data_IF_156274988595
#
_entry.id   IF_156274988595
#
_cell.length_a   1.000
_cell.length_b   1.000
_cell.length_c   1.000
_cell.angle_alpha   90.00
_cell.angle_beta   90.00
_cell.angle_gamma   90.00
#
_symmetry.space_group_name_H-M   'P 1'
#
loop_
_entity.id
_entity.type
_entity.pdbx_description
1 polymer ?
#
# COMPACT_ATOMS: atom_id res chain seq x y z
N UNK A 1 -22.96 -2.64 -16.15
CA UNK A 1 -23.00 -4.18 -16.46
C UNK A 1 -21.90 -4.54 -17.75
N UNK A 2 -20.60 -5.88 -17.30
CA UNK A 2 -19.67 -6.31 -17.71
C UNK A 2 -19.57 -6.41 -18.78
N UNK A 3 -18.92 -6.12 -20.09
CA UNK A 3 -18.64 -6.87 -21.11
C UNK A 3 -17.23 -7.51 -21.88
N UNK A 4 -17.40 -8.52 -22.12
CA UNK A 4 -16.08 -9.60 -22.81
C UNK A 4 -15.73 -8.77 -24.04
N UNK A 5 -14.43 -8.49 -24.74
CA UNK A 5 -14.03 -8.36 -25.82
C UNK A 5 -12.85 -9.61 -26.10
N UNK A 6 -13.07 -10.62 -26.56
CA UNK A 6 -11.72 -11.79 -27.42
C UNK A 6 -10.77 -11.12 -27.53
N UNK A 7 -9.30 -11.51 -27.12
CA UNK A 7 -8.03 -11.19 -27.42
C UNK A 7 -7.46 -12.10 -28.14
N UNK A 8 -6.43 -11.51 -28.86
CA UNK A 8 -6.01 -12.22 -30.03
C UNK A 8 -4.44 -12.57 -30.10
N UNK A 9 -3.47 -13.44 -30.46
CA UNK A 9 -2.01 -13.51 -30.11
C UNK A 9 -1.35 -14.10 -29.61
N UNK A 10 -0.18 -14.20 -29.16
CA UNK A 10 0.57 -15.24 -28.63
C UNK A 10 0.15 -15.31 -27.10
N UNK A 11 -0.24 -13.78 -26.92
CA UNK A 11 -0.43 -13.88 -24.94
C UNK A 11 -2.05 -13.62 -24.58
N UNK A 12 -2.61 -13.67 -25.85
CA UNK A 12 -4.11 -13.42 -25.87
C UNK A 12 -4.92 -13.86 -26.17
N UNK A 13 -5.08 -15.31 -27.05
CA UNK A 13 -5.22 -16.75 -27.01
C UNK A 13 -6.12 -17.36 -25.89
N UNK A 14 -7.90 -17.48 -25.92
CA UNK A 14 -8.73 -17.85 -24.95
C UNK A 14 -8.90 -16.83 -23.96
N UNK A 15 -8.13 -15.51 -23.88
CA UNK A 15 -8.66 -14.24 -23.07
C UNK A 15 -9.82 -13.36 -23.30
N UNK A 16 -10.01 -12.56 -22.61
CA UNK A 16 -10.99 -11.64 -22.69
C UNK A 16 -10.04 -10.33 -22.06
N UNK A 17 -10.83 -9.23 -22.63
CA UNK A 17 -10.61 -7.94 -21.88
C UNK A 17 -11.91 -7.52 -21.01
N UNK A 18 -12.22 -7.07 -19.80
CA UNK A 18 -13.23 -6.71 -19.30
C UNK A 18 -13.45 -5.37 -20.07
N UNK A 19 -14.98 -4.44 -20.01
CA UNK A 19 -14.91 -3.20 -20.30
C UNK A 19 -16.36 -2.89 -19.55
N UNK A 20 -16.64 -1.66 -19.76
CA UNK A 20 -18.37 -0.84 -19.39
C UNK A 20 -18.83 -0.88 -20.60
N UNK A 21 -19.63 -1.41 -20.30
CA UNK A 21 -20.59 -0.77 -21.54
C UNK A 21 -20.61 0.34 -22.82
N UNK A 22 -20.56 1.30 -22.17
CA UNK A 22 -20.09 3.00 -22.55
C UNK A 22 -18.62 2.59 -23.72
N UNK A 23 -18.09 1.75 -23.26
CA UNK A 23 -16.55 1.47 -24.53
C UNK A 23 -16.84 0.30 -25.34
N UNK A 24 -18.01 -0.54 -24.87
CA UNK A 24 -17.69 -1.51 -25.32
C UNK A 24 -18.13 -1.11 -27.33
N UNK A 25 -19.08 -0.69 -27.29
CA UNK A 25 -19.53 -0.27 -28.74
C UNK A 25 -18.52 -0.22 -29.53
N UNK A 26 -17.33 1.09 -29.07
CA UNK A 26 -16.44 1.34 -29.85
C UNK A 26 -15.52 0.79 -29.88
N UNK A 27 -14.90 0.13 -28.69
CA UNK A 27 -13.90 -0.94 -28.39
C UNK A 27 -13.66 -1.77 -29.75
N UNK A 28 -15.07 -2.91 -29.41
CA UNK A 28 -15.98 -3.85 -30.54
C UNK A 28 -15.00 -3.60 -31.66
N UNK A 29 -14.97 -2.34 -32.46
CA UNK A 29 -14.68 -2.42 -33.55
C UNK A 29 -13.24 -3.05 -34.33
N UNK A 30 -12.04 -3.23 -33.37
CA UNK A 30 -11.42 -3.65 -33.29
C UNK A 30 -10.76 -4.43 -32.61
N UNK A 31 -9.57 -5.24 -33.70
CA UNK A 31 -8.80 -6.36 -32.82
C UNK A 31 -7.48 -6.07 -32.27
N UNK A 32 -8.13 -6.66 -30.70
CA UNK A 32 -7.40 -6.66 -29.76
C UNK A 32 -6.76 -7.51 -29.67
N UNK A 33 -5.41 -7.45 -28.93
CA UNK A 33 -3.89 -8.58 -28.07
C UNK A 33 -3.37 -8.44 -27.52
N UNK A 34 -2.84 -9.33 -26.99
CA UNK A 34 -2.00 -9.15 -25.24
C UNK A 34 -0.65 -8.76 -25.54
N UNK A 35 0.07 -7.29 -25.49
CA UNK A 35 1.67 -7.17 -25.23
C UNK A 35 2.52 -8.18 -24.40
N UNK A 36 3.48 -8.18 -24.71
CA UNK A 36 4.81 -9.46 -23.91
C UNK A 36 4.69 -8.86 -22.22
N UNK A 37 4.04 -7.53 -21.61
CA UNK A 37 4.14 -7.01 -20.72
C UNK A 37 2.56 -6.69 -20.27
N UNK A 38 1.65 -7.74 -20.76
CA UNK A 38 0.64 -7.88 -20.47
C UNK A 38 -0.79 -7.00 -21.02
N UNK A 39 -0.29 -5.77 -21.26
CA UNK A 39 -1.12 -4.95 -21.24
C UNK A 39 -1.81 -5.25 -23.10
N UNK A 40 -3.68 -5.02 -23.10
CA UNK A 40 -4.16 -4.89 -23.98
C UNK A 40 -4.08 -4.19 -25.22
N UNK A 41 -3.55 -4.14 -26.25
CA UNK A 41 -3.05 -3.46 -26.91
C UNK A 41 -3.76 -3.75 -28.83
N UNK A 42 -3.80 -2.74 -29.19
CA UNK A 42 -3.78 -2.63 -31.11
C UNK A 42 -2.98 -1.95 -31.59
N UNK A 43 -2.88 -2.38 -33.27
CA UNK A 43 -1.65 -1.67 -34.19
C UNK A 43 -2.70 -1.15 -34.80
N UNK A 44 -2.09 0.53 -35.52
CA UNK A 44 -3.32 1.61 -36.17
C UNK A 44 -2.25 2.44 -36.95
N UNK A 45 -2.60 3.05 -37.73
CA UNK A 45 -1.76 4.22 -38.22
C UNK A 45 -2.32 5.77 -37.75
N UNK A 46 -1.05 6.63 -37.14
CA UNK A 46 -1.14 7.81 -37.26
C UNK A 46 -0.25 8.78 -38.30
N UNK A 47 -0.95 9.72 -39.51
CA UNK A 47 -0.34 10.20 -40.03
C UNK A 47 0.84 9.29 -41.14
N UNK A 48 -0.11 8.23 -41.53
CA UNK A 48 0.85 7.08 -42.31
C UNK A 48 1.84 6.57 -41.28
N UNK A 49 2.34 6.50 -40.00
CA UNK A 49 2.98 6.21 -39.12
C UNK A 49 2.23 4.95 -38.43
N UNK A 50 2.45 3.37 -38.25
CA UNK A 50 2.32 2.48 -37.73
C UNK A 50 2.53 2.93 -35.92
N UNK A 51 1.30 2.72 -35.18
CA UNK A 51 1.09 2.99 -33.85
C UNK A 51 0.70 1.77 -33.10
N UNK A 52 1.50 1.75 -31.73
CA UNK A 52 0.60 0.65 -30.58
C UNK A 52 -0.27 1.76 -29.83
N UNK A 53 -1.53 1.20 -29.56
CA UNK A 53 -2.60 1.93 -28.86
C UNK A 53 -2.97 0.97 -27.23
N UNK A 54 -2.81 1.30 -26.78
CA UNK A 54 -3.31 0.68 -25.74
C UNK A 54 -4.93 0.95 -25.07
N UNK A 55 -5.51 0.00 -24.62
CA UNK A 55 -6.45 -0.08 -24.60
C UNK A 55 -7.26 1.13 -23.47
N UNK A 56 -6.52 0.58 -21.91
CA UNK A 56 -6.60 1.74 -21.17
C UNK A 56 -6.56 3.19 -20.63
N UNK A 57 -5.36 3.39 -21.89
CA UNK A 57 -5.30 4.59 -22.67
C UNK A 57 -6.47 4.93 -22.94
N UNK A 58 -6.76 4.63 -24.17
CA UNK A 58 -7.91 5.08 -25.24
C UNK A 58 -9.63 5.56 -24.17
N UNK A 59 -9.34 4.38 -22.89
CA UNK A 59 -10.62 4.28 -22.36
C UNK A 59 -11.03 5.91 -21.25
N UNK A 60 -9.49 6.23 -20.85
CA UNK A 60 -9.22 7.33 -20.39
C UNK A 60 -8.77 8.76 -20.74
N UNK A 61 -8.14 8.38 -22.15
CA UNK A 61 -7.73 9.77 -22.58
C UNK A 61 -6.83 10.56 -21.97
N UNK A 62 -5.70 9.67 -20.78
CA UNK A 62 -5.17 10.72 -20.13
C UNK A 62 -4.00 11.90 -21.34
N UNK A 63 -3.87 12.89 -20.11
CA UNK A 63 -2.45 14.02 -21.25
C UNK A 63 -1.20 12.82 -20.94
N UNK A 64 -0.51 13.29 -21.78
CA UNK A 64 0.84 12.66 -22.39
C UNK A 64 1.72 12.50 -21.14
N UNK A 65 1.80 13.48 -19.89
CA UNK A 65 2.70 13.51 -18.62
C UNK A 65 2.13 12.45 -17.81
N UNK A 66 0.84 11.60 -17.98
CA UNK A 66 0.34 11.49 -17.05
C UNK A 66 0.40 9.58 -17.43
N UNK A 67 0.30 8.53 -16.69
CA UNK A 67 -0.60 7.37 -17.29
C UNK A 67 -1.61 6.92 -16.40
N UNK A 68 -2.21 5.36 -17.24
CA UNK A 68 -3.31 4.67 -16.23
C UNK A 68 -2.98 3.65 -15.85
N UNK A 69 -3.38 3.57 -14.52
CA UNK A 69 -3.15 2.74 -13.36
C UNK A 69 -4.27 1.27 -13.53
N UNK A 70 -3.92 0.28 -13.73
CA UNK A 70 -5.09 -0.46 -12.87
C UNK A 70 -4.96 -0.89 -11.46
N UNK A 71 -6.16 -0.33 -10.93
CA UNK A 71 -6.33 -0.66 -9.15
C UNK A 71 -6.13 -1.92 -9.11
N UNK A 72 -7.04 -2.93 -9.34
CA UNK A 72 -6.48 -4.14 -8.90
C UNK A 72 -5.28 -4.96 -9.47
N UNK A 73 -4.41 -4.20 -10.64
CA UNK A 73 -3.19 -5.15 -10.86
C UNK A 73 -3.45 -5.86 -11.98
N UNK A 74 -4.38 -6.19 -12.49
CA UNK A 74 -5.26 -6.98 -13.80
C UNK A 74 -5.37 -6.04 -15.03
N UNK A 75 -4.53 -6.19 -16.28
CA UNK A 75 -4.39 -5.40 -17.32
C UNK A 75 -4.83 -5.63 -18.33
N UNK A 76 -5.78 -6.70 -17.73
CA UNK A 76 -7.24 -7.60 -18.81
C UNK A 76 -8.40 -7.13 -18.26
N UNK A 77 -8.38 -6.02 -16.84
CA UNK A 77 -9.38 -5.57 -16.91
C UNK A 77 -9.59 -4.51 -16.49
N UNK A 78 -10.30 -3.53 -18.32
CA UNK A 78 -9.74 -2.37 -18.73
C UNK A 78 -11.45 -1.66 -18.51
N UNK A 79 -12.30 -1.97 -17.05
CA UNK A 79 -13.49 -1.16 -16.76
C UNK A 79 -12.95 -0.20 -16.34
N UNK A 80 -13.73 0.76 -16.52
CA UNK A 80 -13.54 2.61 -15.79
C UNK A 80 -13.26 2.85 -14.08
N UNK A 81 -13.94 1.68 -13.82
CA UNK A 81 -14.18 1.20 -12.08
C UNK A 81 -13.07 0.72 -12.18
N UNK A 82 -11.66 0.21 -12.66
CA UNK A 82 -10.67 -0.15 -12.56
C UNK A 82 -9.59 0.58 -12.60
N UNK A 83 -9.75 1.79 -13.44
CA UNK A 83 -8.87 2.43 -14.27
C UNK A 83 -8.23 3.63 -13.68
N UNK A 84 -7.66 4.40 -13.21
CA UNK A 84 -7.18 5.60 -12.68
C UNK A 84 -6.18 6.37 -13.61
N UNK A 85 -6.07 7.80 -13.34
CA UNK A 85 -5.02 8.74 -14.03
C UNK A 85 -4.17 8.92 -12.82
N UNK A 86 -3.01 8.34 -13.18
CA UNK A 86 -1.96 9.32 -12.37
C UNK A 86 -0.52 9.58 -12.72
N UNK A 87 0.09 9.98 -12.07
CA UNK A 87 1.83 10.23 -12.09
C UNK A 87 2.29 8.59 -12.51
N UNK A 88 3.47 8.39 -12.81
CA UNK A 88 4.52 7.19 -13.06
C UNK A 88 4.87 6.77 -11.80
N UNK A 89 5.18 8.01 -10.82
CA UNK A 89 5.50 7.82 -8.97
C UNK A 89 4.20 6.89 -8.67
N UNK A 90 2.71 7.42 -8.71
CA UNK A 90 1.85 7.05 -8.12
C UNK A 90 1.68 5.48 -8.26
N UNK A 91 1.60 5.02 -9.95
CA UNK A 91 1.76 3.38 -10.56
C UNK A 91 2.75 2.82 -9.96
N UNK A 92 3.68 2.98 -9.82
CA UNK A 92 5.07 2.55 -9.15
C UNK A 92 4.63 1.72 -8.16
N UNK A 93 3.90 2.98 -6.75
CA UNK A 93 2.97 2.38 -5.76
C UNK A 93 2.55 1.17 -5.69
N UNK A 94 1.62 0.74 -6.71
CA UNK A 94 0.56 0.16 -6.75
C UNK A 94 1.07 -1.31 -7.50
N UNK A 95 2.90 -1.16 -7.55
CA UNK A 95 3.23 -2.41 -8.27
C UNK A 95 3.07 -3.63 -7.30
N UNK A 96 2.74 -4.62 -7.85
CA UNK A 96 3.37 -6.00 -6.74
C UNK A 96 4.68 -6.24 -6.32
N UNK A 97 4.97 -6.92 -5.76
CA UNK A 97 6.26 -7.78 -4.98
C UNK A 97 7.28 -8.12 -6.20
N UNK A 98 8.49 -8.16 -6.05
CA UNK A 98 9.24 -8.80 -7.18
C UNK A 98 9.13 -10.31 -7.25
N UNK A 99 8.69 -11.02 -8.18
CA UNK A 99 9.21 -12.59 -8.23
C UNK A 99 10.72 -12.99 -7.60
N UNK A 100 11.03 -12.45 -7.64
CA UNK A 100 12.45 -12.62 -6.92
C UNK A 100 12.33 -12.82 -5.24
N UNK A 101 11.35 -12.18 -5.17
CA UNK A 101 11.28 -11.77 -2.90
C UNK A 101 11.48 -13.35 -2.48
N UNK A 102 12.11 -12.96 -1.58
CA UNK A 102 12.29 -14.35 -0.85
C UNK A 102 11.02 -14.33 0.53
N UNK A 103 10.81 -12.94 0.69
CA UNK A 103 9.92 -13.35 1.84
C UNK A 103 8.53 -13.72 1.71
N UNK A 104 8.23 -13.44 0.15
CA UNK A 104 6.67 -13.78 -0.58
C UNK A 104 6.04 -12.31 -0.26
N UNK A 105 6.50 -11.62 0.60
CA UNK A 105 5.81 -9.85 0.94
C UNK A 105 6.73 -8.81 0.28
N UNK A 106 5.36 -7.85 -0.47
CA UNK A 106 6.21 -6.60 -0.84
C UNK A 106 6.76 -6.12 0.26
N UNK A 107 8.17 -5.37 -0.02
CA UNK A 107 8.70 -4.43 1.52
C UNK A 107 9.61 -5.10 2.82
N UNK A 108 9.02 -6.54 2.26
CA UNK A 108 9.98 -7.12 3.54
C UNK A 108 11.32 -8.05 2.89
N UNK A 109 12.12 -8.19 3.82
CA UNK A 109 13.38 -8.83 3.24
C UNK A 109 14.13 -9.16 4.95
N UNK A 110 14.88 -10.34 4.60
CA UNK A 110 15.53 -10.88 5.13
C UNK A 110 16.81 -9.97 5.24
N UNK A 111 17.14 -10.20 6.84
CA UNK A 111 18.18 -9.94 7.24
C UNK A 111 19.17 -10.95 7.86
N UNK A 112 20.10 -11.74 7.04
CA UNK A 112 20.91 -12.96 6.90
C UNK A 112 21.61 -13.19 8.29
N UNK A 113 22.49 -11.81 8.31
CA UNK A 113 23.37 -11.73 9.25
C UNK A 113 22.73 -11.52 10.90
N UNK A 114 21.94 -10.83 11.08
CA UNK A 114 20.62 -10.98 12.53
C UNK A 114 19.44 -12.15 12.52
N UNK A 115 19.35 -12.64 11.78
CA UNK A 115 18.30 -13.85 11.37
C UNK A 115 17.20 -13.41 11.83
N UNK A 116 17.06 -12.23 11.35
CA UNK A 116 15.19 -11.26 11.26
C UNK A 116 14.64 -10.69 10.23
N UNK A 117 13.38 -10.66 10.16
CA UNK A 117 13.11 -9.82 9.03
C UNK A 117 12.78 -8.36 8.89
N UNK A 118 12.63 -7.54 7.98
CA UNK A 118 12.92 -6.41 8.11
C UNK A 118 11.55 -5.60 7.19
N UNK A 119 11.48 -4.61 7.58
CA UNK A 119 10.49 -3.55 6.50
C UNK A 119 10.98 -2.49 5.66
N UNK A 120 11.37 -2.14 4.81
CA UNK A 120 11.46 -0.49 4.12
C UNK A 120 10.18 -0.31 3.44
N UNK A 121 9.99 0.81 3.02
CA UNK A 121 9.48 1.56 2.29
C UNK A 121 9.95 2.61 1.55
N UNK A 122 9.44 2.62 0.32
CA UNK A 122 10.42 3.75 -0.41
C UNK A 122 9.35 4.90 -0.51
N UNK A 123 9.44 6.40 0.50
CA UNK A 123 8.17 7.34 0.28
C UNK A 123 8.90 8.46 0.08
N UNK A 124 8.26 9.62 -0.76
CA UNK A 124 9.14 10.65 -1.15
C UNK A 124 10.60 10.47 -1.43
N UNK A 125 10.61 9.62 -2.19
CA UNK A 125 12.07 9.48 -2.86
C UNK A 125 13.10 9.06 -1.88
N UNK A 126 12.86 8.46 -0.68
CA UNK A 126 13.83 8.40 0.48
C UNK A 126 13.11 6.53 0.94
N UNK A 127 14.34 5.69 1.36
CA UNK A 127 14.26 4.75 1.78
C UNK A 127 13.76 5.10 3.19
N UNK A 128 12.72 3.97 3.72
CA UNK A 128 12.41 4.57 5.28
C UNK A 128 12.66 3.48 5.58
N UNK A 129 13.51 2.79 6.81
CA UNK A 129 13.22 1.72 7.56
C UNK A 129 12.21 1.62 8.57
N UNK A 130 11.48 0.60 8.60
CA UNK A 130 9.66 0.38 9.08
C UNK A 130 10.44 -0.17 10.50
N UNK A 131 11.30 -1.20 10.55
CA UNK A 131 11.42 -2.06 11.78
C UNK A 131 11.89 -3.17 11.35
N UNK A 132 12.36 -4.33 12.55
CA UNK A 132 12.72 -5.73 12.39
C UNK A 132 11.80 -6.21 13.29
N UNK A 133 11.59 -7.50 12.69
CA UNK A 133 10.63 -8.36 13.00
C UNK A 133 11.22 -9.95 13.24
N UNK A 134 10.59 -10.72 14.14
CA UNK A 134 10.91 -12.23 14.14
C UNK A 134 9.90 -13.15 13.32
N UNK A 135 8.83 -12.37 12.65
CA UNK A 135 7.30 -13.10 11.90
C UNK A 135 7.87 -12.16 10.71
N UNK A 136 7.64 -13.06 9.36
CA UNK A 136 7.76 -12.12 8.11
C UNK A 136 6.38 -11.71 7.87
N UNK A 137 5.01 -12.12 8.21
CA UNK A 137 3.67 -12.15 8.67
C UNK A 137 3.86 -10.40 9.56
N UNK A 138 3.70 -10.11 10.43
CA UNK A 138 3.95 -8.97 11.23
C UNK A 138 5.22 -7.95 10.10
N UNK A 139 6.29 -8.35 9.88
CA UNK A 139 7.10 -7.51 8.80
C UNK A 139 5.82 -6.79 7.81
N UNK A 140 5.47 -7.83 7.46
CA UNK A 140 4.44 -7.53 5.98
C UNK A 140 3.40 -6.76 6.24
N UNK A 141 2.29 -6.89 7.72
CA UNK A 141 1.18 -5.87 8.01
C UNK A 141 1.57 -4.67 8.29
N UNK A 142 3.21 -4.58 9.34
CA UNK A 142 4.16 -3.46 9.28
C UNK A 142 4.01 -2.54 7.66
N UNK A 143 4.10 -3.52 6.78
CA UNK A 143 4.31 -2.92 5.77
C UNK A 143 3.16 -1.74 5.08
N UNK A 144 2.00 -2.97 5.17
CA UNK A 144 0.70 -2.50 4.84
C UNK A 144 0.29 -1.37 5.52
N UNK A 145 0.55 -0.99 6.62
CA UNK A 145 -0.10 0.21 7.45
C UNK A 145 0.81 1.11 7.21
N UNK A 146 2.39 1.13 6.76
CA UNK A 146 2.77 2.28 6.09
C UNK A 146 2.36 2.46 5.02
N UNK A 147 2.37 1.69 4.04
CA UNK A 147 1.75 1.80 2.55
C UNK A 147 0.62 2.72 2.76
N UNK A 148 -0.23 1.83 3.03
CA UNK A 148 -1.72 2.78 3.53
C UNK A 148 -1.55 4.48 3.72
N UNK A 149 -0.49 4.71 4.86
CA UNK A 149 -0.01 5.84 5.48
C UNK A 149 0.57 6.73 4.40
N UNK A 150 1.30 6.55 3.25
CA UNK A 150 2.22 7.39 2.45
C UNK A 150 1.52 7.24 1.41
N UNK A 151 0.95 6.09 0.90
CA UNK A 151 0.48 6.09 -0.74
C UNK A 151 -0.88 6.07 -0.78
N UNK A 152 -1.65 5.97 0.38
CA UNK A 152 -3.16 6.00 0.32
C UNK A 152 -3.92 4.93 -0.30
N UNK A 153 -4.92 5.23 -1.59
CA UNK A 153 -5.07 4.49 -2.35
C UNK A 153 -4.62 3.99 -3.55
N UNK A 154 -3.31 4.52 -3.52
CA UNK A 154 -1.80 3.64 -4.53
C UNK A 154 -1.15 2.58 -3.90
N UNK A 155 -1.59 2.54 -2.56
CA UNK A 155 -0.65 1.34 -1.84
C UNK A 155 -1.13 -0.21 -1.86
N UNK A 156 -0.11 -0.79 -2.41
CA UNK A 156 -0.43 -2.67 -2.75
C UNK A 156 -0.52 -3.06 -1.84
N UNK A 157 -0.92 -3.80 -1.14
CA UNK A 157 -1.00 -4.58 0.59
C UNK A 157 -0.82 -5.64 0.21
N UNK A 158 -0.11 -6.33 1.14
CA UNK A 158 0.11 -7.84 0.90
C UNK A 158 -1.14 -8.76 1.45
N UNK A 159 -1.82 -7.99 2.33
CA UNK A 159 -3.44 -8.65 3.21
C UNK A 159 -4.45 -7.38 3.15
N UNK A 160 -4.77 -7.52 1.86
CA UNK A 160 -5.84 -6.42 1.41
C UNK A 160 -7.39 -6.57 1.61
N UNK A 161 -7.41 -7.93 2.50
CA UNK A 161 -8.83 -8.45 2.88
C UNK A 161 -8.56 -7.54 4.51
N UNK A 162 -7.51 -8.00 5.13
CA UNK A 162 -7.07 -7.39 6.45
C UNK A 162 -7.63 -5.62 6.47
N UNK A 163 -8.21 -5.47 7.62
CA UNK A 163 -8.81 -3.93 7.56
C UNK A 163 -7.66 -3.73 8.28
N UNK A 164 -7.57 -2.09 8.04
CA UNK A 164 -6.24 -1.25 8.83
C UNK A 164 -6.07 -1.27 10.53
N UNK A 165 -7.13 -1.60 10.65
CA UNK A 165 -7.65 -1.79 12.39
C UNK A 165 -6.92 -3.37 13.10
N UNK A 166 -7.41 -4.48 12.17
CA UNK A 166 -6.89 -5.70 12.15
C UNK A 166 -5.61 -5.85 12.33
N UNK A 167 -4.93 -5.24 11.57
CA UNK A 167 -3.48 -4.87 11.29
C UNK A 167 -2.87 -4.18 12.64
N UNK A 168 -3.35 -3.75 12.92
CA UNK A 168 -2.87 -2.70 14.40
C UNK A 168 -3.17 -3.56 15.37
N UNK A 169 -4.17 -4.57 15.45
CA UNK A 169 -4.59 -5.03 16.97
C UNK A 169 -3.25 -6.53 16.78
N UNK A 170 -3.09 -6.91 15.85
CA UNK A 170 -1.95 -8.23 15.87
C UNK A 170 -0.25 -8.26 16.71
N UNK A 171 -0.02 -6.48 15.96
CA UNK A 171 1.33 -6.14 16.37
C UNK A 171 1.51 -5.74 17.52
N UNK A 172 0.01 -5.64 18.73
CA UNK A 172 0.19 -4.87 19.59
C UNK A 172 -0.04 -5.61 21.29
N UNK A 173 0.26 -6.78 21.19
CA UNK A 173 0.05 -7.31 22.48
C UNK A 173 1.57 -8.28 22.98
N UNK A 174 1.85 -7.03 24.00
CA UNK A 174 2.97 -7.48 24.94
C UNK A 174 2.59 -6.71 25.96
N UNK A 175 2.42 -7.56 27.40
CA UNK A 175 1.86 -6.68 28.43
C UNK A 175 3.60 -6.26 28.97
N UNK A 176 3.04 -5.19 29.61
CA UNK A 176 3.61 -4.40 31.04
C UNK A 176 5.38 -3.97 31.30
N UNK A 177 5.77 -2.94 30.22
CA UNK A 177 7.47 -2.56 31.42
C UNK A 177 7.23 -0.76 31.63
N UNK A 178 6.19 0.08 31.27
CA UNK A 178 6.55 1.26 31.42
C UNK A 178 6.06 1.92 33.03
N UNK A 179 5.99 3.01 33.65
CA UNK A 179 5.49 4.07 34.33
C UNK A 179 4.80 4.97 33.83
N UNK A 180 4.27 4.70 32.47
CA UNK A 180 3.56 5.42 32.65
C UNK A 180 2.35 5.10 31.16
N UNK A 181 1.14 5.84 31.47
CA UNK A 181 0.04 5.63 31.08
C UNK A 181 0.45 5.43 29.50
N UNK A 182 -0.05 3.87 28.71
CA UNK A 182 -0.16 3.84 26.98
C UNK A 182 1.21 3.53 26.82
N UNK A 183 1.98 3.91 27.87
CA UNK A 183 3.65 3.44 26.90
C UNK A 183 4.16 2.30 27.29
N UNK A 184 4.67 1.37 26.56
CA UNK A 184 5.19 0.28 26.44
C UNK A 184 6.47 -0.14 25.82
N UNK A 185 7.27 -0.95 26.59
CA UNK A 185 8.57 -1.22 26.45
C UNK A 185 8.65 -2.21 25.12
N UNK A 186 8.96 -2.18 23.99
CA UNK A 186 9.20 -2.84 22.66
C UNK A 186 10.78 -3.38 22.34
N UNK A 187 11.03 -4.87 22.74
CA UNK A 187 11.93 -5.61 23.01
C UNK A 187 12.36 -5.77 21.62
N UNK A 188 11.26 -5.56 20.80
CA UNK A 188 12.10 -6.07 19.44
C UNK A 188 12.73 -4.82 18.25
N UNK A 189 11.98 -3.63 18.86
CA UNK A 189 12.84 -2.17 18.39
C UNK A 189 13.58 -1.74 19.61
N UNK A 190 14.06 -2.04 20.99
CA UNK A 190 14.85 -1.58 21.91
C UNK A 190 14.30 0.13 21.74
N UNK A 191 12.69 0.03 21.82
CA UNK A 191 12.31 1.62 21.98
C UNK A 191 10.46 1.15 22.88
N UNK A 192 10.65 2.68 23.32
CA UNK A 192 8.92 2.55 24.01
C UNK A 192 8.59 3.12 22.78
N UNK A 193 6.97 2.19 22.86
CA UNK A 193 6.07 2.11 22.02
C UNK A 193 4.80 2.72 23.13
N UNK A 194 4.29 3.50 22.20
CA UNK A 194 3.00 4.17 23.04
C UNK A 194 1.50 3.82 22.52
N UNK A 195 0.55 3.84 22.91
CA UNK A 195 -0.80 3.30 22.48
C UNK A 195 -1.76 4.12 23.56
N UNK A 196 -3.22 4.46 23.05
CA UNK A 196 -4.12 5.24 23.37
C UNK A 196 -5.70 4.72 23.63
N UNK A 197 -6.40 4.57 24.09
CA UNK A 197 -7.65 3.52 24.06
C UNK A 197 -8.72 4.94 23.84
N UNK A 198 -9.18 5.41 22.84
CA UNK A 198 -10.44 5.88 22.70
C UNK A 198 -11.78 4.67 21.97
N UNK A 199 -13.16 5.38 22.46
CA UNK A 199 -14.13 4.40 21.81
C UNK A 199 -13.99 2.91 21.95
N UNK A 200 -14.04 2.63 23.10
CA UNK A 200 -13.41 1.24 23.57
C UNK A 200 -12.05 0.74 22.67
N UNK A 201 -11.71 1.66 21.74
CA UNK A 201 -10.79 0.97 20.93
C UNK A 201 -9.15 1.46 21.18
N UNK A 202 -8.14 0.77 20.79
CA UNK A 202 -6.39 1.24 20.71
C UNK A 202 -6.05 1.76 19.42
N UNK A 203 -5.80 2.90 19.98
CA UNK A 203 -5.19 3.67 19.06
C UNK A 203 -3.27 3.50 19.11
N UNK A 204 -2.28 3.07 18.66
CA UNK A 204 -0.55 3.46 18.41
C UNK A 204 -0.55 4.53 18.01
N UNK A 205 0.41 5.09 18.83
CA UNK A 205 0.71 6.53 18.44
C UNK A 205 2.23 6.73 18.00
N UNK A 206 3.39 5.85 18.08
CA UNK A 206 4.74 5.70 17.58
C UNK A 206 5.68 4.95 19.03
N UNK A 207 6.83 4.72 18.08
CA UNK A 207 8.01 4.17 18.63
C UNK A 207 8.93 5.69 19.03
N UNK A 208 9.19 5.19 20.29
CA UNK A 208 10.66 6.65 20.92
C UNK A 208 11.85 5.96 21.30
N UNK A 209 12.91 6.43 21.31
CA UNK A 209 13.93 6.32 22.04
C UNK A 209 14.35 6.08 23.35
N UNK A 210 13.27 7.45 23.92
CA UNK A 210 13.35 8.20 25.46
C UNK A 210 11.95 7.67 25.80
N UNK A 211 11.67 7.30 26.76
CA UNK A 211 10.06 7.19 27.91
C UNK A 211 9.79 8.12 27.71
N UNK A 212 10.12 9.11 28.43
CA UNK A 212 9.64 10.72 28.70
C UNK A 212 9.11 10.56 27.14
N UNK A 213 9.33 10.68 26.20
CA UNK A 213 9.02 11.14 24.62
C UNK A 213 7.79 10.18 24.48
N UNK A 214 7.92 8.90 24.68
CA UNK A 214 6.43 8.57 24.92
C UNK A 214 5.53 8.72 25.47
N UNK A 215 6.18 9.42 26.82
CA UNK A 215 4.94 9.93 27.68
C UNK A 215 4.45 11.33 27.31
N UNK A 216 5.21 12.02 26.63
CA UNK A 216 4.63 13.79 25.86
C UNK A 216 3.65 13.02 24.40
N UNK A 217 4.05 12.05 23.57
CA UNK A 217 3.44 11.68 23.21
C UNK A 217 1.76 11.18 23.22
N UNK A 218 1.50 10.63 24.24
CA UNK A 218 0.43 10.28 24.79
C UNK A 218 -0.04 11.10 25.60
N UNK A 219 0.78 12.07 25.94
CA UNK A 219 -0.22 13.22 26.42
C UNK A 219 -0.60 14.32 25.89
N UNK A 220 0.03 14.37 24.40
CA UNK A 220 -0.43 15.17 23.98
C UNK A 220 -1.79 14.70 22.86
N UNK A 221 -1.62 13.53 22.15
CA UNK A 221 -2.98 12.59 22.02
C UNK A 221 -4.61 12.70 22.89
N UNK A 222 -3.83 12.88 24.26
CA UNK A 222 -4.70 12.31 25.19
C UNK A 222 -5.62 13.53 24.89
N UNK A 223 -5.01 15.00 25.45
CA UNK A 223 -5.37 16.11 25.44
C UNK A 223 -6.72 16.38 23.77
N UNK A 224 -5.79 16.05 22.77
CA UNK A 224 -7.01 16.07 22.04
C UNK A 224 -8.30 15.14 21.90
N UNK A 225 -8.08 13.85 22.27
CA UNK A 225 -9.11 12.80 22.40
C UNK A 225 -9.94 13.23 23.47
N UNK A 226 -9.88 13.49 23.73
CA UNK A 226 -10.59 13.70 25.57
C UNK A 226 -10.82 15.12 26.19
N UNK A 227 -10.23 16.26 25.42
CA UNK A 227 -9.82 17.50 26.09
C UNK A 227 -9.52 18.00 27.28
N UNK A 228 -10.56 18.73 28.53
CA UNK A 228 -10.78 18.35 29.57
C UNK A 228 -10.37 17.34 30.74
N UNK A 229 -11.12 16.07 30.07
CA UNK A 229 -11.29 15.04 30.84
C UNK A 229 -9.84 13.87 30.44
N UNK A 230 -9.16 14.64 29.94
CA UNK A 230 -7.89 13.53 29.46
C UNK A 230 -7.34 13.53 31.11
N UNK A 231 -6.59 11.83 30.95
CA UNK A 231 -5.89 11.56 32.03
C UNK A 231 -4.49 11.54 31.74
N UNK A 232 -3.39 12.35 31.86
CA UNK A 232 -1.81 12.83 31.36
C UNK A 232 -0.95 12.21 32.13
N UNK A 233 0.13 11.78 31.72
CA UNK A 233 1.43 11.59 32.61
C UNK A 233 1.77 12.11 32.76
N UNK A 234 2.35 12.64 34.82
CA UNK A 234 3.41 13.24 35.45
C UNK A 234 4.72 12.83 35.23
N UNK A 235 5.21 14.07 33.55
CA UNK A 235 6.53 13.92 33.14
C UNK A 235 7.22 15.19 34.17
N UNK A 236 8.67 14.23 34.82
CA UNK A 236 9.64 14.99 35.52
C UNK A 236 10.53 15.71 34.59
N UNK A 237 10.41 16.86 34.76
CA UNK A 237 11.59 17.68 34.04
C UNK A 237 12.71 18.08 35.04
N UNK A 238 14.07 17.91 34.32
CA UNK A 238 15.35 17.95 34.67
C UNK A 238 15.40 19.22 34.48
N UNK A 239 16.14 20.04 35.13
CA UNK A 239 16.50 21.36 35.09
C UNK A 239 17.71 21.50 35.67
#
# INVERSE_FOLDING_TARGET
>A
MIYKIPLNGKYGKGKFTLVDIEDFEELSKYKWSVSKCGYVIRGGLINGSSKCFRMHREIMNPSDDLVVDHINGDKLDNRRVNLRVCTVGENGRNRSKWSSSKSGFKGVSLSRRKGKWYTNINAHNKSRYIGTFDDVEEAARAYDYYALKYFGEFAKLNFPNETPTELIINVAIGEGESKYRGVFWSKASNKWGVAIQFNKKRRYLGLFDEEKDAARMYNFWATDLYGCNAKLNKIEEEF
#
